data_IF_180277994323
#
_entry.id   IF_180277994323
#
_cell.length_a   1.000
_cell.length_b   1.000
_cell.length_c   1.000
_cell.angle_alpha   90.00
_cell.angle_beta   90.00
_cell.angle_gamma   90.00
#
_symmetry.space_group_name_H-M   'P 1'
#
loop_
_entity.id
_entity.type
_entity.pdbx_description
1 polymer ?
#
# COMPACT_ATOMS: atom_id res chain seq x y z
N UNK A 1 -33.93 8.13 14.33
CA UNK A 1 -33.56 8.13 13.86
C UNK A 1 -32.94 7.67 13.52
N UNK A 2 -33.32 6.93 13.76
CA UNK A 2 -32.61 6.60 12.63
C UNK A 2 -31.79 7.62 11.67
N UNK A 3 -33.42 8.46 11.57
CA UNK A 3 -32.83 9.48 10.67
C UNK A 3 -31.40 10.15 11.02
N UNK A 4 -31.51 10.76 12.65
CA UNK A 4 -30.20 11.10 12.61
C UNK A 4 -28.80 10.20 12.34
N UNK A 5 -29.23 8.98 12.60
CA UNK A 5 -28.07 8.11 12.28
C UNK A 5 -28.09 8.07 10.15
N UNK A 6 -28.90 8.46 9.62
CA UNK A 6 -29.31 8.24 8.35
C UNK A 6 -28.19 9.42 7.95
N UNK A 7 -28.63 10.09 8.25
CA UNK A 7 -27.77 11.56 7.69
C UNK A 7 -26.42 11.99 8.04
N UNK A 8 -26.15 11.00 9.57
CA UNK A 8 -24.56 11.67 9.57
C UNK A 8 -23.70 10.73 9.30
N UNK A 9 -24.40 9.47 9.54
CA UNK A 9 -23.45 8.18 9.60
C UNK A 9 -23.84 7.88 8.62
N UNK A 10 -23.88 8.36 7.12
CA UNK A 10 -24.06 7.62 6.08
C UNK A 10 -22.36 6.95 6.01
N UNK A 11 -21.75 6.83 6.52
CA UNK A 11 -20.54 6.05 6.06
C UNK A 11 -20.99 4.30 6.40
N UNK A 12 -21.12 3.76 5.18
CA UNK A 12 -21.25 2.74 5.05
C UNK A 12 -20.09 1.62 4.16
N UNK A 13 -20.81 0.24 4.19
CA UNK A 13 -19.76 0.18 3.47
C UNK A 13 -19.89 0.57 2.01
N UNK A 14 -20.43 1.37 1.17
CA UNK A 14 -20.43 1.90 -0.08
C UNK A 14 -19.51 2.87 0.24
N UNK A 15 -19.28 3.42 1.30
CA UNK A 15 -18.06 4.60 1.60
C UNK A 15 -16.75 3.84 1.42
N UNK A 16 -16.90 2.46 2.18
CA UNK A 16 -15.47 2.51 2.36
C UNK A 16 -14.91 1.48 0.89
N UNK A 17 -15.57 1.15 0.32
CA UNK A 17 -15.64 0.69 -0.72
C UNK A 17 -15.32 1.50 -1.84
N UNK A 18 -15.51 2.56 -1.70
CA UNK A 18 -15.28 3.71 -2.79
C UNK A 18 -13.98 4.09 -1.63
N UNK A 19 -13.66 4.57 -1.10
CA UNK A 19 -12.29 4.77 -0.81
C UNK A 19 -11.25 3.75 -1.18
N UNK A 20 -11.36 2.73 -1.00
CA UNK A 20 -10.73 1.42 -1.08
C UNK A 20 -10.52 1.25 -2.75
N UNK A 21 -11.48 1.47 -3.69
CA UNK A 21 -11.49 1.78 -5.08
C UNK A 21 -10.40 2.83 -5.75
N UNK A 22 -10.76 3.63 -4.81
CA UNK A 22 -9.47 4.63 -4.89
C UNK A 22 -8.68 4.46 -5.00
N UNK A 23 -8.03 4.08 -3.71
CA UNK A 23 -6.94 3.47 -3.06
C UNK A 23 -5.99 2.65 -3.94
N UNK A 24 -6.51 1.63 -4.38
CA UNK A 24 -6.66 0.39 -5.67
C UNK A 24 -6.20 1.79 -7.24
N UNK A 25 -6.45 2.36 -7.35
CA UNK A 25 -6.36 3.20 -8.74
C UNK A 25 -4.98 3.90 -8.64
N UNK A 26 -5.24 4.70 -7.69
CA UNK A 26 -3.79 5.16 -7.03
C UNK A 26 -2.99 4.30 -7.38
N UNK A 27 -2.87 3.36 -6.47
CA UNK A 27 -1.71 2.45 -6.63
C UNK A 27 -1.33 2.16 -8.30
N UNK A 28 -2.01 1.57 -8.75
CA UNK A 28 -2.34 1.22 -9.86
C UNK A 28 -1.11 1.94 -10.88
N UNK A 29 -1.87 3.54 -10.56
CA UNK A 29 -1.17 4.29 -11.68
C UNK A 29 0.22 4.64 -11.10
N UNK A 30 0.28 4.68 -9.47
CA UNK A 30 1.53 4.75 -8.49
C UNK A 30 2.66 3.70 -9.83
N UNK A 31 2.53 2.69 -10.29
CA UNK A 31 3.47 1.54 -10.42
C UNK A 31 3.67 1.70 -11.75
N UNK A 32 2.51 1.97 -12.89
CA UNK A 32 2.81 2.52 -14.27
C UNK A 32 3.26 3.54 -14.31
N UNK A 33 3.09 4.47 -13.82
CA UNK A 33 3.43 6.31 -14.21
C UNK A 33 5.02 6.46 -13.58
N UNK A 34 5.35 5.36 -12.39
CA UNK A 34 6.69 5.61 -11.92
C UNK A 34 7.50 4.51 -11.56
N UNK A 35 7.90 3.49 -12.50
CA UNK A 35 8.82 2.03 -12.76
C UNK A 35 9.69 2.19 -12.94
N UNK A 36 10.41 3.13 -12.53
CA UNK A 36 11.90 3.38 -12.70
C UNK A 36 11.89 4.21 -11.25
N UNK A 37 10.95 4.23 -10.51
CA UNK A 37 11.39 4.95 -9.03
C UNK A 37 10.55 3.64 -8.06
N UNK A 38 11.90 2.96 -7.56
CA UNK A 38 11.33 1.84 -6.62
C UNK A 38 11.04 1.91 -5.49
N UNK A 39 10.79 3.29 -4.95
CA UNK A 39 10.29 3.43 -3.86
C UNK A 39 9.14 3.61 -3.41
N UNK A 40 8.34 4.67 -5.11
CA UNK A 40 7.12 4.84 -5.52
C UNK A 40 6.69 3.45 -5.68
N UNK A 41 7.39 2.53 -6.30
CA UNK A 41 7.03 0.90 -6.96
C UNK A 41 6.00 0.36 -5.70
N UNK A 42 7.04 0.54 -4.79
CA UNK A 42 6.90 0.22 -3.14
C UNK A 42 5.54 0.63 -2.29
N UNK A 43 5.88 1.88 -2.43
CA UNK A 43 4.70 2.99 -1.90
C UNK A 43 3.02 2.41 -2.57
N UNK A 44 3.23 1.96 -3.96
CA UNK A 44 2.02 1.89 -4.88
C UNK A 44 1.66 0.42 -4.24
N UNK A 45 2.60 -0.64 -4.15
CA UNK A 45 1.82 -1.74 -3.65
C UNK A 45 1.46 -1.80 -2.25
N UNK A 46 1.99 -0.96 -1.40
CA UNK A 46 1.34 -0.71 -0.24
C UNK A 46 -0.14 -0.07 -0.31
N UNK A 47 0.03 0.57 -1.15
CA UNK A 47 -2.00 1.24 -1.17
C UNK A 47 -2.73 0.11 -1.56
N UNK A 48 -2.23 -0.74 -2.66
CA UNK A 48 -3.31 -1.62 -3.26
C UNK A 48 -3.48 -2.73 -1.73
N UNK A 49 -2.69 -3.02 -1.70
CA UNK A 49 -2.57 -3.66 -0.12
C UNK A 49 -3.38 -3.46 0.67
N UNK A 50 -3.38 -1.95 0.97
CA UNK A 50 -4.49 -1.40 1.69
C UNK A 50 -5.54 -1.39 1.34
N UNK A 51 -5.90 -1.22 -0.10
CA UNK A 51 -7.06 -1.38 -0.38
C UNK A 51 -7.71 -2.54 -0.49
N UNK A 52 -7.23 -4.00 -0.60
CA UNK A 52 -7.21 -5.02 -0.27
C UNK A 52 -8.11 -5.24 1.13
N UNK A 53 -7.51 -4.63 2.37
CA UNK A 53 -7.58 -4.87 3.34
C UNK A 53 -8.56 -3.95 4.08
N UNK A 54 -8.78 -2.96 3.36
CA UNK A 54 -10.67 -2.21 3.68
C UNK A 54 -11.37 -2.90 3.19
N UNK A 55 -11.33 -3.45 2.03
CA UNK A 55 -12.50 -4.47 1.28
C UNK A 55 -12.74 -5.37 2.53
N UNK A 56 -11.59 -6.12 2.82
CA UNK A 56 -12.01 -7.14 3.37
C UNK A 56 -12.60 -6.94 4.73
N UNK A 57 -12.22 -5.62 5.53
CA UNK A 57 -12.66 -5.32 7.06
C UNK A 57 -14.08 -5.03 6.88
N UNK A 58 -14.27 -4.18 5.98
CA UNK A 58 -15.47 -3.48 5.16
C UNK A 58 -16.28 -4.42 5.15
N UNK A 59 -16.22 -5.84 4.41
CA UNK A 59 -17.30 -7.04 4.30
C UNK A 59 -17.49 -7.40 5.69
N UNK A 60 -16.11 -8.15 6.15
CA UNK A 60 -16.41 -8.29 7.38
C UNK A 60 -17.09 -7.50 8.49
N UNK A 61 -17.17 -6.64 8.85
CA UNK A 61 -17.97 -5.65 9.31
C UNK A 61 -19.27 -5.56 8.98
N UNK A 62 -19.73 -5.14 7.75
CA UNK A 62 -21.15 -5.45 7.00
C UNK A 62 -21.48 -6.91 7.02
N UNK A 63 -21.01 -8.13 7.23
CA UNK A 63 -21.44 -9.41 7.18
C UNK A 63 -21.51 -9.71 9.08
N UNK A 64 -20.97 -9.12 9.10
CA UNK A 64 -20.75 -9.51 10.86
C UNK A 64 -20.15 -10.96 10.76
N UNK A 65 -19.12 -11.06 10.18
CA UNK A 65 -18.03 -12.13 10.13
C UNK A 65 -16.80 -12.06 10.25
N UNK A 66 -16.02 -12.72 11.31
CA UNK A 66 -14.73 -12.30 11.60
C UNK A 66 -13.90 -12.58 10.24
N UNK A 67 -13.84 -13.84 9.58
CA UNK A 67 -13.01 -14.21 8.51
C UNK A 67 -12.37 -12.78 7.92
N UNK A 68 -13.11 -11.94 7.31
CA UNK A 68 -12.47 -10.89 6.86
C UNK A 68 -11.36 -10.11 7.82
N UNK A 69 -11.48 -10.10 8.62
CA UNK A 69 -10.96 -9.82 9.70
C UNK A 69 -9.45 -10.67 10.05
N UNK A 70 -9.67 -11.87 10.25
CA UNK A 70 -8.38 -12.87 10.12
C UNK A 70 -7.67 -12.18 9.15
N UNK A 71 -8.16 -12.93 7.61
CA UNK A 71 -7.50 -12.01 6.34
C UNK A 71 -7.06 -11.32 6.61
N UNK A 72 -7.26 -10.24 7.24
CA UNK A 72 -6.70 -8.82 7.30
C UNK A 72 -5.58 -9.13 7.98
N UNK A 73 -5.39 -9.92 8.82
CA UNK A 73 -4.32 -10.10 9.65
C UNK A 73 -3.20 -10.67 8.90
N UNK A 74 -3.80 -11.87 8.60
CA UNK A 74 -2.56 -12.41 7.83
C UNK A 74 -1.85 -11.67 6.86
N UNK A 75 -2.71 -10.55 6.07
CA UNK A 75 -2.42 -9.77 5.14
C UNK A 75 -1.08 -8.37 5.47
N UNK A 76 -2.06 -8.05 6.23
CA UNK A 76 -0.77 -7.18 7.05
C UNK A 76 0.33 -7.94 8.04
N UNK A 77 0.29 -9.15 8.31
CA UNK A 77 1.71 -9.51 8.68
C UNK A 77 2.74 -10.21 7.36
N UNK A 78 2.55 -10.46 6.12
CA UNK A 78 2.82 -10.37 4.99
C UNK A 78 2.96 -9.37 4.45
N UNK A 79 2.00 -8.18 4.20
CA UNK A 79 2.81 -7.02 4.14
C UNK A 79 4.06 -6.59 5.09
N UNK A 80 4.16 -6.75 6.50
CA UNK A 80 4.79 -5.97 7.18
C UNK A 80 6.25 -6.88 7.10
N UNK A 81 6.26 -8.12 6.74
CA UNK A 81 7.35 -8.75 6.34
C UNK A 81 7.89 -8.46 4.98
N UNK A 82 7.07 -7.94 3.83
CA UNK A 82 7.40 -7.62 2.82
C UNK A 82 8.01 -6.37 2.75
N UNK A 83 7.62 -5.41 3.14
CA UNK A 83 7.87 -3.77 4.03
C UNK A 83 9.45 -4.33 4.51
N UNK A 84 9.62 -5.22 5.64
CA UNK A 84 11.03 -5.02 6.33
C UNK A 84 11.99 -5.92 4.88
N UNK A 85 11.60 -6.73 4.10
CA UNK A 85 12.37 -7.26 2.85
C UNK A 85 13.02 -6.01 1.95
N UNK A 86 12.01 -5.45 1.77
CA UNK A 86 11.96 -4.14 1.00
C UNK A 86 12.56 -3.14 1.02
N UNK A 87 12.39 -2.79 2.70
CA UNK A 87 13.65 -1.70 3.40
C UNK A 87 14.98 -2.18 2.98
N UNK A 88 15.55 -3.63 3.14
CA UNK A 88 16.63 -3.99 3.12
C UNK A 88 17.09 -3.93 2.26
N UNK A 89 16.17 -4.80 0.88
CA UNK A 89 16.66 -4.32 0.00
C UNK A 89 17.00 -2.72 -0.76
N UNK A 90 16.14 -1.97 -0.38
CA UNK A 90 16.51 -0.50 -1.08
C UNK A 90 17.60 -0.04 -0.04
N UNK A 91 17.94 0.07 1.28
CA UNK A 91 19.14 0.24 1.64
C UNK A 91 20.56 -0.43 1.02
N UNK A 92 20.35 -1.77 0.25
CA UNK A 92 21.89 -2.80 -0.24
C UNK A 92 21.57 -1.39 -1.47
N UNK A 93 20.68 -1.93 -2.53
CA UNK A 93 20.15 -0.81 -3.65
C UNK A 93 20.95 0.57 -3.20
N UNK A 94 20.33 1.45 -2.81
CA UNK A 94 21.27 2.42 -2.59
C UNK A 94 22.58 2.47 -1.79
N UNK A 95 22.83 2.02 -1.17
CA UNK A 95 24.78 1.80 -0.77
C UNK A 95 24.90 1.53 -1.82
N UNK A 96 24.90 0.62 -2.77
CA UNK A 96 25.51 -0.18 -4.12
C UNK A 96 25.72 1.62 -5.05
N UNK A 97 24.70 1.40 -5.09
CA UNK A 97 24.19 3.02 -6.37
C UNK A 97 25.41 4.16 -5.55
N UNK A 98 25.34 4.28 -4.57
CA UNK A 98 26.41 5.41 -4.00
C UNK A 98 27.79 4.97 -4.12
N UNK A 99 28.00 4.16 -3.89
CA UNK A 99 29.37 3.37 -4.56
C UNK A 99 29.60 3.48 -5.73
N UNK A 100 28.54 3.15 -6.51
CA UNK A 100 28.84 3.60 -8.28
C UNK A 100 28.81 4.62 -8.90
N UNK A 101 27.97 5.42 -8.20
CA UNK A 101 28.06 7.16 -8.55
C UNK A 101 29.46 7.88 -8.09
N UNK A 102 30.09 7.16 -7.28
CA UNK A 102 31.21 7.62 -6.55
C UNK A 102 32.58 7.20 -7.60
N UNK A 103 32.11 6.13 -7.84
CA UNK A 103 33.00 5.49 -9.22
C UNK A 103 33.31 6.33 -10.19
N UNK A 104 32.12 6.05 -10.92
CA UNK A 104 31.68 7.35 -11.88
C UNK A 104 32.26 8.55 -11.94
N UNK A 105 31.77 9.22 -10.57
CA UNK A 105 32.79 10.92 -10.65
C UNK A 105 34.47 10.81 -10.58
N UNK A 106 34.67 9.67 -9.89
CA UNK A 106 35.82 9.16 -9.89
C UNK A 106 36.79 9.16 -11.48
N UNK A 107 36.18 8.74 -11.72
CA UNK A 107 36.49 8.12 -13.44
C UNK A 107 36.31 9.34 -14.03
N UNK A 108 35.33 10.14 -14.14
CA UNK A 108 34.90 11.37 -14.81
C UNK A 108 36.05 12.84 -14.64
N UNK A 109 36.37 12.20 -13.38
CA UNK A 109 37.75 13.75 -12.83
C UNK A 109 39.02 12.92 -13.15
N UNK A 110 39.00 11.85 -13.60
CA UNK A 110 40.74 11.30 -14.13
C UNK A 110 41.46 9.98 -13.31
#
# INVERSE_FOLDING_TARGET
>A
MAMGGITKMNIGLEHFLTVAAILFVLGIFGIFLNRKNVIVILMSVELILLSVNLNLVAFSAHLNDLAGQVFTMFILTVAAAEAAIGLAILVVYFRNRGSIEVEDISTLKG
#
